data_IF_452271147720
#
_entry.id   IF_452271147720
#
_cell.length_a   1.000
_cell.length_b   1.000
_cell.length_c   1.000
_cell.angle_alpha   90.00
_cell.angle_beta   90.00
_cell.angle_gamma   90.00
#
_symmetry.space_group_name_H-M   'P 1'
#
loop_
_entity.id
_entity.type
_entity.pdbx_description
1 polymer ?
#
# COMPACT_ATOMS: atom_id res chain seq x y z
N UNK A 1 1.87 -14.71 -0.50
CA UNK A 1 2.06 -13.46 0.33
C UNK A 1 3.62 -12.54 -0.32
N UNK A 2 2.78 -11.01 0.06
CA UNK A 2 3.63 -10.16 -0.10
C UNK A 2 3.85 -9.01 1.24
N UNK A 3 5.18 -8.96 1.70
CA UNK A 3 5.95 -8.20 2.35
C UNK A 3 5.01 -8.33 4.19
N UNK A 4 4.58 -9.99 4.71
CA UNK A 4 4.64 -10.64 5.27
C UNK A 4 5.17 -11.41 5.90
N UNK A 5 5.56 -11.51 7.03
CA UNK A 5 6.39 -12.47 7.72
C UNK A 5 5.79 -13.26 8.43
N UNK A 6 5.37 -14.63 8.60
CA UNK A 6 4.35 -14.94 10.32
C UNK A 6 5.81 -16.23 10.56
N UNK A 7 5.25 -16.04 12.39
CA UNK A 7 5.89 -17.00 12.93
C UNK A 7 4.69 -17.74 14.28
N UNK A 8 4.98 -18.50 14.36
CA UNK A 8 4.15 -19.32 15.44
C UNK A 8 4.78 -19.68 16.51
N UNK A 9 4.31 -19.30 17.90
CA UNK A 9 5.65 -19.70 18.61
C UNK A 9 3.92 -20.36 20.35
N UNK A 10 4.03 -21.50 20.33
CA UNK A 10 3.34 -22.21 21.06
C UNK A 10 1.72 -21.65 20.01
N UNK A 11 1.13 -21.47 20.80
CA UNK A 11 -0.06 -20.60 20.18
C UNK A 11 -0.34 -19.36 19.82
N UNK A 12 0.96 -18.59 20.04
CA UNK A 12 0.80 -17.31 19.53
C UNK A 12 1.28 -16.98 17.95
N UNK A 13 0.37 -16.52 16.65
CA UNK A 13 1.01 -15.90 15.80
C UNK A 13 1.56 -14.58 15.66
N UNK A 14 2.87 -14.66 15.12
CA UNK A 14 3.41 -13.07 15.69
C UNK A 14 3.54 -13.18 13.55
N UNK A 15 2.93 -11.56 13.48
CA UNK A 15 2.78 -11.23 11.98
C UNK A 15 4.13 -10.43 11.84
N UNK A 16 4.54 -9.66 10.69
CA UNK A 16 5.71 -8.80 10.88
C UNK A 16 5.85 -8.52 9.47
N UNK A 17 5.58 -6.89 9.49
CA UNK A 17 5.25 -5.95 8.00
C UNK A 17 6.35 -5.22 8.32
N UNK A 18 6.67 -4.16 7.05
CA UNK A 18 7.50 -3.56 6.74
C UNK A 18 6.59 -2.36 5.93
N UNK A 19 6.37 -0.96 6.90
CA UNK A 19 5.48 -0.12 6.74
C UNK A 19 6.48 0.58 5.28
N UNK A 20 7.58 0.44 5.23
CA UNK A 20 8.41 1.54 4.03
C UNK A 20 8.13 0.57 2.79
N UNK A 21 7.71 -0.24 2.61
CA UNK A 21 7.70 -1.11 1.57
C UNK A 21 6.24 -0.75 1.08
N UNK A 22 6.44 -0.23 -0.09
CA UNK A 22 5.43 -0.28 -1.69
C UNK A 22 4.99 -1.05 -2.67
N UNK A 23 4.13 -1.40 -2.62
CA UNK A 23 4.01 -2.54 -4.15
C UNK A 23 2.85 -1.87 -4.93
N UNK A 24 2.35 -2.21 -5.95
CA UNK A 24 1.32 -2.00 -6.57
C UNK A 24 0.57 -1.53 -6.49
N UNK A 25 -0.41 0.07 -6.98
CA UNK A 25 -1.30 -0.06 -6.59
C UNK A 25 -2.16 -0.93 -6.88
N UNK A 26 -3.48 -0.81 -5.45
CA UNK A 26 -4.70 -1.64 -6.20
C UNK A 26 -5.13 -1.52 -7.45
N UNK A 27 -6.31 -2.34 -7.85
CA UNK A 27 -6.95 -2.99 -9.52
C UNK A 27 -8.02 -1.80 -9.26
N UNK A 28 -8.42 -0.35 -8.80
CA UNK A 28 -8.87 0.60 -8.53
C UNK A 28 -7.91 1.68 -8.66
N UNK A 29 -6.47 1.75 -8.33
CA UNK A 29 -5.53 2.99 -8.67
C UNK A 29 -6.09 3.76 -7.24
N UNK A 30 -6.47 3.48 -6.12
CA UNK A 30 -6.98 4.68 -5.25
C UNK A 30 -6.08 4.09 -4.12
N UNK A 31 -5.39 2.99 -3.93
CA UNK A 31 -4.60 2.85 -2.82
C UNK A 31 -3.25 2.10 -3.28
N UNK A 32 -2.23 2.14 -2.49
CA UNK A 32 -1.12 1.68 -2.66
C UNK A 32 -0.43 0.38 -1.84
N UNK A 33 -0.62 -1.06 -2.24
CA UNK A 33 -0.62 -2.44 -1.39
C UNK A 33 1.01 -1.84 -0.59
N UNK A 34 0.73 -2.07 1.01
CA UNK A 34 2.21 -2.67 1.48
C UNK A 34 2.21 -3.84 1.91
N UNK A 35 1.22 -4.66 2.24
CA UNK A 35 1.51 -5.83 2.36
C UNK A 35 0.10 -6.92 2.43
N UNK A 36 -0.25 -8.25 1.68
CA UNK A 36 -1.42 -8.87 1.83
C UNK A 36 -0.57 -10.13 1.78
N UNK A 37 -1.50 -11.14 2.13
CA UNK A 37 -1.54 -12.58 2.54
C UNK A 37 -2.06 -13.12 1.11
N UNK A 38 -2.55 -12.27 0.21
CA UNK A 38 -3.37 -12.98 -1.01
C UNK A 38 -4.11 -13.42 -1.00
N UNK A 39 -5.10 -13.47 -0.20
CA UNK A 39 -6.26 -14.88 0.13
C UNK A 39 -6.20 -15.04 1.45
N UNK A 40 -7.00 -16.15 2.02
CA UNK A 40 -7.01 -16.44 3.36
C UNK A 40 -5.94 -17.50 2.87
N UNK A 41 -4.96 -17.89 4.48
CA UNK A 41 -3.98 -19.02 4.41
C UNK A 41 -4.17 -19.42 5.51
N UNK A 42 -3.77 -20.57 5.23
CA UNK A 42 -3.45 -21.93 6.81
C UNK A 42 -2.47 -20.92 7.72
N UNK A 43 -2.67 -21.13 8.81
CA UNK A 43 -1.76 -20.57 10.03
C UNK A 43 -0.73 -21.97 10.12
N UNK A 44 0.39 -21.97 9.98
CA UNK A 44 1.38 -23.46 10.34
C UNK A 44 1.02 -24.06 11.57
N UNK A 45 0.93 -25.21 11.75
CA UNK A 45 0.39 -25.57 12.42
C UNK A 45 -1.01 -25.79 13.18
N UNK A 46 -1.45 -25.37 12.13
CA UNK A 46 -3.08 -24.81 12.81
C UNK A 46 -3.92 -25.00 11.67
N UNK A 47 -4.02 -26.09 11.38
CA UNK A 47 -4.61 -25.48 9.27
C UNK A 47 -6.47 -25.40 9.21
N UNK A 48 -7.08 -25.59 10.64
CA UNK A 48 -8.46 -24.82 10.63
C UNK A 48 -8.03 -23.71 10.75
N UNK A 49 -7.29 -22.91 11.36
CA UNK A 49 -7.11 -21.67 11.33
C UNK A 49 -6.81 -20.78 10.42
N UNK A 50 -7.17 -19.77 10.16
CA UNK A 50 -7.33 -19.09 8.42
C UNK A 50 -6.68 -17.59 8.89
N UNK A 51 -6.04 -17.06 7.69
CA UNK A 51 -5.49 -15.66 8.00
C UNK A 51 -5.55 -15.19 6.94
N UNK A 52 -6.64 -14.22 6.60
CA UNK A 52 -6.46 -12.67 5.74
C UNK A 52 -5.83 -11.94 5.91
N UNK A 53 -5.19 -11.16 5.58
CA UNK A 53 -3.95 -9.54 5.66
C UNK A 53 -4.23 -8.82 4.53
N UNK A 54 -4.97 -7.88 4.87
CA UNK A 54 -4.52 -6.47 3.41
C UNK A 54 -4.05 -5.17 4.50
N UNK A 55 -3.00 -4.98 4.25
CA UNK A 55 -2.57 -3.55 4.64
C UNK A 55 -2.23 -2.92 3.22
N UNK A 56 -2.41 -1.77 3.22
CA UNK A 56 -2.67 -0.50 2.33
C UNK A 56 -2.52 1.14 3.03
N UNK A 57 -2.17 1.86 2.08
CA UNK A 57 -2.53 3.43 1.90
C UNK A 57 -3.12 3.89 0.98
N UNK A 58 -3.73 5.04 1.44
CA UNK A 58 -4.48 5.92 0.29
C UNK A 58 -3.85 6.57 -0.34
N UNK A 59 -4.21 6.41 -1.77
CA UNK A 59 -3.16 7.63 -2.37
C UNK A 59 -3.39 8.82 -2.44
N UNK A 60 -2.83 9.42 -1.50
CA UNK A 60 -3.22 11.51 -1.42
C UNK A 60 -3.57 11.86 -2.66
N UNK A 61 -4.08 12.33 -3.31
CA UNK A 61 -4.58 13.66 -4.35
C UNK A 61 -3.31 14.80 -3.88
N UNK A 62 -2.97 15.10 -4.52
CA UNK A 62 -2.36 16.03 -4.51
C UNK A 62 -3.76 17.36 -5.02
N UNK A 63 -3.90 18.40 -3.92
CA UNK A 63 -4.92 19.39 -4.53
C UNK A 63 -3.53 20.43 -4.33
N UNK A 64 -3.16 21.29 -6.13
CA UNK A 64 -2.80 22.84 -5.62
C UNK A 64 -3.58 23.48 -6.15
N UNK A 65 -3.80 24.71 -5.46
CA UNK A 65 -4.78 25.70 -5.10
C UNK A 65 -4.14 26.56 -6.11
N UNK A 66 -3.98 26.98 -7.14
CA UNK A 66 -4.14 28.07 -7.95
C UNK A 66 -5.26 28.98 -8.12
N UNK A 67 -5.35 29.82 -7.45
CA UNK A 67 -6.45 31.22 -7.25
C UNK A 67 -7.82 31.10 -7.82
N UNK A 68 -8.71 30.14 -6.94
CA UNK A 68 -10.07 29.92 -7.33
C UNK A 68 -10.51 29.14 -8.03
N UNK A 69 -9.60 27.96 -8.93
CA UNK A 69 -9.43 26.96 -9.49
C UNK A 69 -8.84 25.93 -8.95
N UNK A 70 -9.53 24.77 -8.55
CA UNK A 70 -9.33 23.59 -7.94
C UNK A 70 -8.39 22.91 -8.85
N UNK A 71 -7.17 22.41 -9.30
CA UNK A 71 -6.70 21.04 -10.32
C UNK A 71 -6.44 20.16 -9.48
N UNK A 72 -6.78 19.10 -9.95
CA UNK A 72 -6.36 17.90 -9.89
C UNK A 72 -5.63 17.12 -9.95
N UNK A 73 -3.93 17.02 -9.39
CA UNK A 73 -3.00 16.42 -10.17
C UNK A 73 -2.75 14.99 -9.59
N UNK A 74 -2.14 14.25 -10.73
CA UNK A 74 -2.15 12.83 -9.85
C UNK A 74 -0.10 12.51 -9.94
N UNK A 75 -0.16 12.39 -8.43
CA UNK A 75 1.31 12.40 -8.30
C UNK A 75 2.23 11.88 -9.27
N UNK A 76 1.40 11.02 -10.26
CA UNK A 76 2.93 10.18 -11.49
C UNK A 76 3.18 11.05 -12.18
N UNK A 77 2.80 12.60 -11.98
CA UNK A 77 3.33 13.55 -12.69
C UNK A 77 4.75 14.30 -12.53
N UNK A 78 4.60 13.77 -10.63
CA UNK A 78 5.82 14.74 -10.28
C UNK A 78 7.27 14.25 -10.49
N UNK A 79 7.30 12.74 -10.72
CA UNK A 79 9.02 12.35 -10.83
C UNK A 79 9.50 11.88 -11.85
N UNK A 80 8.81 12.73 -13.29
CA UNK A 80 9.72 12.11 -14.62
C UNK A 80 10.16 13.52 -15.28
N UNK A 81 9.60 14.28 -14.48
CA UNK A 81 10.00 16.00 -14.95
C UNK A 81 9.69 16.91 -13.44
N UNK A 82 10.82 17.02 -12.82
CA UNK A 82 11.63 17.83 -12.11
C UNK A 82 10.64 19.50 -12.19
N UNK A 83 10.51 20.30 -10.57
CA UNK A 83 9.49 21.20 -10.72
C UNK A 83 10.08 22.61 -11.62
N UNK A 84 10.89 22.35 -13.03
CA UNK A 84 11.97 23.47 -13.47
C UNK A 84 11.43 23.91 -14.67
N UNK A 85 10.11 22.75 -15.48
CA UNK A 85 9.48 23.68 -16.64
C UNK A 85 7.93 24.24 -16.61
N UNK A 86 7.42 24.17 -15.31
CA UNK A 86 6.35 24.87 -15.47
C UNK A 86 6.19 26.59 -15.06
N UNK A 87 7.58 26.85 -14.50
CA UNK A 87 7.60 28.29 -14.30
C UNK A 87 8.68 28.90 -15.58
N UNK A 88 7.79 28.89 -16.41
CA UNK A 88 8.59 29.62 -17.54
C UNK A 88 7.49 30.49 -18.04
#
# INVERSE_FOLDING_TARGET
>A
MKNVEMTVDGNVLTIKVDLIKDFSPSSSGKTIIIATAEGNVAVDGHEEAKVGLNFYRKKQRATVDFGLEHVLFEREFFDDRGLGSFLK
#
